data_IF_130234419585
#
_entry.id   IF_130234419585
#
_cell.length_a   1.000
_cell.length_b   1.000
_cell.length_c   1.000
_cell.angle_alpha   90.00
_cell.angle_beta   90.00
_cell.angle_gamma   90.00
#
_symmetry.space_group_name_H-M   'P 1'
#
loop_
_entity.id
_entity.type
_entity.pdbx_description
1 polymer ?
#
# COMPACT_ATOMS: atom_id res chain seq x y z
N UNK A 1 14.93 -37.48 -21.87
CA UNK A 1 15.49 -36.48 -22.09
C UNK A 1 14.02 -35.40 -22.42
N UNK A 2 14.39 -34.71 -21.67
CA UNK A 2 13.11 -33.65 -21.96
C UNK A 2 13.53 -32.42 -22.47
N UNK A 3 12.53 -31.99 -23.71
CA UNK A 3 13.17 -30.79 -24.62
C UNK A 3 12.50 -29.75 -23.53
N UNK A 4 13.46 -28.92 -23.74
CA UNK A 4 13.74 -27.40 -22.85
C UNK A 4 13.63 -26.34 -23.92
N UNK A 5 11.68 -26.34 -24.04
CA UNK A 5 11.62 -24.95 -24.67
C UNK A 5 12.69 -23.82 -24.96
N UNK A 6 13.01 -23.16 -26.12
CA UNK A 6 13.88 -22.18 -25.82
C UNK A 6 12.94 -20.93 -25.98
N UNK A 7 12.60 -19.84 -24.15
CA UNK A 7 12.11 -19.03 -24.00
C UNK A 7 11.99 -18.42 -23.25
N UNK A 8 12.58 -18.92 -22.02
CA UNK A 8 12.21 -18.17 -20.31
C UNK A 8 13.46 -18.09 -19.98
N UNK A 9 14.08 -17.21 -19.83
CA UNK A 9 15.39 -16.92 -18.71
C UNK A 9 14.42 -17.05 -17.40
N UNK A 10 15.42 -17.71 -16.26
CA UNK A 10 14.65 -18.40 -15.14
C UNK A 10 14.70 -16.76 -14.34
N UNK A 11 13.48 -16.35 -14.44
CA UNK A 11 13.61 -14.85 -13.48
C UNK A 11 12.69 -15.19 -11.80
N UNK A 12 13.51 -14.77 -10.86
CA UNK A 12 13.00 -16.22 -9.72
C UNK A 12 11.69 -15.38 -9.50
N UNK A 13 11.62 -15.72 -8.36
CA UNK A 13 9.98 -15.84 -7.40
C UNK A 13 9.18 -14.59 -7.88
N UNK A 14 8.41 -14.28 -8.38
CA UNK A 14 6.90 -13.21 -8.38
C UNK A 14 6.94 -12.37 -7.39
N UNK A 15 7.21 -11.02 -6.92
CA UNK A 15 6.84 -10.38 -6.10
C UNK A 15 5.30 -9.24 -6.75
N UNK A 16 4.67 -9.53 -5.41
CA UNK A 16 3.47 -8.89 -5.67
C UNK A 16 3.67 -7.28 -5.11
N UNK A 17 3.82 -6.26 -6.40
CA UNK A 17 3.84 -5.06 -6.72
C UNK A 17 2.73 -4.49 -6.71
N UNK A 18 2.43 -3.22 -5.53
CA UNK A 18 1.59 -2.38 -5.90
C UNK A 18 1.30 -0.64 -5.83
N UNK A 19 0.72 -0.29 -6.53
CA UNK A 19 0.58 1.06 -7.87
C UNK A 19 -0.62 1.64 -7.50
N UNK A 20 -0.31 3.09 -6.84
CA UNK A 20 -1.54 3.82 -6.93
C UNK A 20 -2.77 3.38 -8.49
N UNK A 21 -3.95 4.07 -8.25
CA UNK A 21 -4.16 3.79 -9.60
C UNK A 21 -3.86 4.90 -10.84
N UNK A 22 -3.13 5.81 -10.23
CA UNK A 22 -2.80 6.82 -11.85
C UNK A 22 -1.33 6.29 -12.07
N UNK A 23 -0.71 6.42 -11.10
CA UNK A 23 0.93 5.89 -10.99
C UNK A 23 0.57 4.38 -12.22
N UNK A 24 -0.03 3.43 -11.49
CA UNK A 24 -0.24 1.83 -12.38
C UNK A 24 -0.68 2.53 -14.18
N UNK A 25 -1.53 3.19 -14.36
CA UNK A 25 -2.19 3.56 -15.96
C UNK A 25 -1.11 4.51 -16.14
N UNK A 26 -0.32 5.12 -16.21
CA UNK A 26 0.63 5.74 -16.26
C UNK A 26 1.87 4.77 -16.94
N UNK A 27 2.02 4.17 -15.99
CA UNK A 27 3.31 2.78 -16.28
C UNK A 27 2.66 1.68 -16.87
N UNK A 28 1.48 1.71 -17.20
CA UNK A 28 1.25 0.86 -18.59
C UNK A 28 0.94 1.36 -19.48
N UNK A 29 0.62 2.34 -20.00
CA UNK A 29 0.21 3.51 -20.75
C UNK A 29 2.40 3.65 -21.33
N UNK A 30 3.23 3.87 -20.60
CA UNK A 30 4.49 3.56 -20.81
C UNK A 30 5.33 2.28 -21.43
N UNK A 31 4.70 1.07 -21.03
CA UNK A 31 4.94 0.24 -21.36
C UNK A 31 4.30 -0.10 -22.36
N UNK A 32 2.94 -0.22 -22.94
CA UNK A 32 2.21 -0.36 -24.11
C UNK A 32 2.86 0.96 -25.01
N UNK A 33 3.38 2.13 -25.30
CA UNK A 33 4.54 2.59 -25.79
C UNK A 33 5.35 2.33 -26.86
N UNK A 34 6.59 1.51 -25.88
CA UNK A 34 7.38 0.82 -25.83
C UNK A 34 6.88 -0.56 -26.94
N UNK A 35 6.14 -1.18 -26.26
CA UNK A 35 5.11 -2.89 -26.95
C UNK A 35 4.90 -3.26 -25.83
N UNK A 36 3.97 -4.68 -26.79
CA UNK A 36 3.05 -5.23 -25.91
C UNK A 36 4.26 -6.17 -24.81
N UNK A 37 3.45 -6.27 -23.90
CA UNK A 37 4.16 -7.38 -22.36
C UNK A 37 5.59 -6.56 -22.09
N UNK A 38 5.49 -5.22 -22.11
CA UNK A 38 6.82 -4.30 -21.88
C UNK A 38 6.98 -4.22 -20.28
N UNK A 39 5.93 -4.21 -19.33
CA UNK A 39 5.55 -3.96 -18.38
C UNK A 39 6.60 -4.19 -17.07
N UNK A 40 6.52 -5.64 -17.00
CA UNK A 40 8.14 -6.14 -15.96
C UNK A 40 9.71 -5.98 -16.25
N UNK A 41 9.93 -5.38 -17.81
CA UNK A 41 11.05 -5.22 -18.03
C UNK A 41 11.11 -3.80 -17.86
N UNK A 42 10.22 -2.98 -17.94
CA UNK A 42 10.36 -1.36 -17.75
C UNK A 42 10.60 -1.09 -16.01
N UNK A 43 9.57 -2.02 -15.38
CA UNK A 43 9.91 -2.26 -13.86
C UNK A 43 11.16 -2.08 -13.33
N UNK A 44 11.70 -3.39 -13.99
CA UNK A 44 13.48 -4.29 -13.71
C UNK A 44 14.12 -3.09 -14.33
N UNK A 45 14.16 -2.48 -15.36
CA UNK A 45 14.96 -1.10 -15.95
C UNK A 45 14.85 -0.08 -14.56
N UNK A 46 13.54 0.52 -14.62
CA UNK A 46 13.70 1.20 -13.11
C UNK A 46 14.73 0.98 -12.04
N UNK A 47 13.92 -0.08 -11.65
CA UNK A 47 15.11 -0.92 -10.76
C UNK A 47 16.52 -0.41 -10.74
N UNK A 48 16.87 -1.59 -11.49
CA UNK A 48 18.17 -1.05 -12.17
C UNK A 48 18.83 0.54 -12.17
N UNK A 49 17.76 1.43 -12.69
CA UNK A 49 18.39 2.93 -12.66
C UNK A 49 18.62 3.11 -11.05
N UNK A 50 17.75 2.83 -10.14
CA UNK A 50 17.49 3.06 -8.84
C UNK A 50 19.46 2.42 -8.14
N UNK A 51 19.34 1.50 -8.43
CA UNK A 51 20.24 0.79 -7.47
C UNK A 51 22.14 1.14 -8.15
N UNK A 52 22.16 1.75 -9.78
CA UNK A 52 23.12 1.79 -10.45
C UNK A 52 23.18 3.10 -9.93
N UNK A 53 22.34 4.19 -9.39
CA UNK A 53 22.23 5.48 -9.35
C UNK A 53 21.90 5.70 -7.71
N UNK A 54 22.16 5.42 -6.44
CA UNK A 54 21.60 5.35 -5.40
C UNK A 54 21.31 6.53 -5.01
N UNK A 55 22.28 7.89 -5.39
CA UNK A 55 22.21 9.32 -4.64
C UNK A 55 20.60 9.47 -4.73
N UNK A 56 20.66 10.40 -3.55
CA UNK A 56 19.26 10.90 -3.37
C UNK A 56 18.19 9.86 -3.19
N UNK A 57 18.51 8.76 -3.03
CA UNK A 57 17.27 7.60 -2.65
C UNK A 57 16.93 7.96 -1.39
N UNK A 58 17.35 8.12 -0.02
CA UNK A 58 17.31 8.61 0.86
C UNK A 58 16.09 9.89 1.43
N UNK A 59 16.54 10.68 0.41
CA UNK A 59 15.60 12.00 0.57
C UNK A 59 14.24 11.47 -0.29
N UNK A 60 14.35 11.38 -1.42
CA UNK A 60 13.15 10.76 -2.28
C UNK A 60 12.22 9.92 -1.84
N UNK A 61 12.91 8.98 -0.57
CA UNK A 61 12.05 8.08 -0.21
C UNK A 61 11.50 8.93 1.10
N UNK A 62 11.83 10.01 1.74
CA UNK A 62 11.68 11.03 3.08
C UNK A 62 10.45 11.65 2.02
N UNK A 63 10.55 12.13 1.25
CA UNK A 63 9.69 12.97 0.28
C UNK A 63 8.31 12.32 -0.29
N UNK A 64 8.56 11.31 -0.83
CA UNK A 64 7.78 9.95 -0.71
C UNK A 64 6.79 9.56 0.39
N UNK A 65 7.55 9.43 1.17
CA UNK A 65 6.65 9.39 2.86
C UNK A 65 5.74 10.38 3.46
N UNK A 66 6.43 11.85 3.20
CA UNK A 66 6.00 12.72 3.32
C UNK A 66 4.61 13.54 2.82
N UNK A 67 5.00 12.82 1.44
CA UNK A 67 4.02 13.31 0.51
C UNK A 67 2.51 12.22 0.52
N UNK A 68 3.18 10.86 0.72
CA UNK A 68 2.34 9.86 1.77
C UNK A 68 1.14 9.79 2.60
N UNK A 69 2.20 10.55 3.50
CA UNK A 69 1.74 11.48 5.00
C UNK A 69 0.61 12.62 4.56
N UNK A 70 0.89 13.85 3.68
CA UNK A 70 0.06 14.77 3.68
C UNK A 70 -1.15 13.95 2.75
N UNK A 71 -0.71 13.40 1.91
CA UNK A 71 -2.07 12.41 0.99
C UNK A 71 -2.67 11.35 1.97
N UNK A 72 -2.41 10.82 3.54
CA UNK A 72 -2.90 10.72 4.40
C UNK A 72 -3.63 11.02 5.05
N UNK A 73 -3.23 12.48 5.24
CA UNK A 73 -3.86 13.44 6.05
C UNK A 73 -5.42 13.70 5.37
N UNK A 74 -6.12 12.55 5.40
CA UNK A 74 -7.80 12.67 4.47
C UNK A 74 -8.20 13.28 5.71
N UNK A 75 -9.64 14.06 5.25
CA UNK A 75 -10.38 14.81 5.87
C UNK A 75 -11.18 13.88 7.00
N UNK A 76 -10.30 13.70 8.38
CA UNK A 76 -11.11 13.46 9.48
C UNK A 76 -12.82 13.26 9.03
N UNK A 77 -13.25 12.28 9.34
CA UNK A 77 -15.11 12.21 9.51
C UNK A 77 -15.53 12.16 10.84
N UNK A 78 -16.48 13.24 11.15
CA UNK A 78 -17.51 13.34 12.42
C UNK A 78 -18.24 12.00 12.35
N UNK A 79 -17.47 11.17 13.42
CA UNK A 79 -18.81 10.47 13.99
C UNK A 79 -19.10 10.84 15.44
N UNK A 80 -20.64 10.88 15.31
CA UNK A 80 -21.77 11.01 16.49
C UNK A 80 -21.87 9.88 17.32
N UNK A 81 -21.21 9.55 18.76
CA UNK A 81 -21.84 8.14 19.39
C UNK A 81 -22.10 9.04 20.53
N UNK A 82 -23.59 7.99 20.86
CA UNK A 82 -24.01 8.41 22.31
C UNK A 82 -23.43 7.54 23.14
N UNK A 83 -23.26 8.10 24.54
CA UNK A 83 -22.59 7.21 25.81
C UNK A 83 -23.88 7.75 26.81
N UNK A 84 -23.50 6.99 28.26
CA UNK A 84 -23.81 7.44 29.57
C UNK A 84 -22.87 8.47 30.03
N UNK A 85 -23.28 9.71 30.82
CA UNK A 85 -22.66 10.48 31.25
C UNK A 85 -21.35 10.14 31.91
N UNK A 86 -21.24 9.10 32.62
CA UNK A 86 -19.97 7.95 33.48
C UNK A 86 -18.89 8.03 32.36
N UNK A 87 -19.32 7.28 31.23
CA UNK A 87 -18.26 6.25 30.58
C UNK A 87 -17.78 7.75 29.85
N UNK A 88 -18.47 8.43 29.31
CA UNK A 88 -17.83 9.82 28.36
C UNK A 88 -16.60 10.38 29.39
N UNK A 89 -16.95 10.71 30.97
CA UNK A 89 -16.18 11.63 31.36
C UNK A 89 -15.15 10.52 31.53
N UNK A 90 -15.19 9.38 31.87
CA UNK A 90 -13.64 8.26 31.82
C UNK A 90 -13.25 8.51 30.51
N UNK A 91 -13.84 8.32 29.64
CA UNK A 91 -12.85 8.37 28.29
C UNK A 91 -12.14 10.02 27.83
N UNK A 92 -13.14 11.18 28.69
CA UNK A 92 -12.37 12.00 28.56
C UNK A 92 -11.42 12.44 29.28
N UNK A 93 -11.14 12.27 30.55
CA UNK A 93 -10.44 11.92 31.67
C UNK A 93 -9.04 10.90 30.77
N UNK A 94 -9.05 9.67 30.61
CA UNK A 94 -7.87 8.99 29.91
C UNK A 94 -7.29 9.87 28.64
N UNK A 95 -8.54 11.10 27.95
CA UNK A 95 -7.56 11.58 26.82
C UNK A 95 -6.32 13.10 27.85
N UNK A 96 -7.19 13.47 28.82
CA UNK A 96 -6.48 14.62 29.42
C UNK A 96 -5.37 14.14 30.10
N UNK A 97 -5.41 12.11 30.63
CA UNK A 97 -4.12 11.92 31.61
C UNK A 97 -2.96 11.92 30.06
N UNK A 98 -3.08 11.20 29.15
CA UNK A 98 -2.46 11.31 28.09
C UNK A 98 -2.00 12.20 27.11
N UNK A 99 -2.46 13.64 27.62
CA UNK A 99 -2.06 15.09 26.83
C UNK A 99 -3.13 14.87 25.33
N UNK A 100 -3.80 14.40 25.34
CA UNK A 100 -4.59 13.78 23.69
C UNK A 100 -5.84 14.07 23.68
N UNK A 101 -6.50 13.90 23.19
CA UNK A 101 -7.92 13.96 22.51
C UNK A 101 -8.73 12.74 22.25
N UNK A 102 -9.61 12.88 22.69
CA UNK A 102 -10.81 11.70 22.90
C UNK A 102 -11.12 10.97 21.33
N UNK A 103 -10.38 11.99 20.28
CA UNK A 103 -10.95 11.39 18.64
C UNK A 103 -9.20 10.87 18.06
N UNK A 104 -8.23 11.49 19.05
CA UNK A 104 -6.76 10.01 18.77
C UNK A 104 -7.23 9.09 19.71
N UNK A 105 -7.39 8.87 20.61
CA UNK A 105 -7.89 7.87 21.64
C UNK A 105 -8.70 6.94 21.14
N UNK A 106 -9.71 7.47 20.28
CA UNK A 106 -10.69 6.90 19.41
C UNK A 106 -10.15 6.33 18.17
N UNK A 107 -9.41 7.18 17.46
CA UNK A 107 -8.34 6.55 16.51
C UNK A 107 -7.62 5.13 16.73
N UNK A 108 -7.07 5.20 17.71
CA UNK A 108 -6.03 4.07 18.48
C UNK A 108 -7.09 3.23 18.75
N UNK A 109 -8.23 3.37 19.41
CA UNK A 109 -9.22 1.90 19.85
C UNK A 109 -9.58 1.15 18.18
N UNK A 110 -10.21 2.40 17.63
CA UNK A 110 -10.20 1.58 16.40
C UNK A 110 -9.04 0.65 15.29
N UNK A 111 -8.21 1.11 15.65
CA UNK A 111 -6.98 0.48 15.03
C UNK A 111 -6.85 -1.13 15.65
N UNK A 112 -6.79 -0.93 16.79
CA UNK A 112 -6.32 -1.93 17.68
C UNK A 112 -7.68 -3.11 17.62
N UNK A 113 -8.79 -2.14 17.20
CA UNK A 113 -9.87 -3.43 17.25
C UNK A 113 -9.87 -4.15 16.14
N UNK A 114 -9.57 -3.19 14.78
CA UNK A 114 -9.09 -3.42 13.35
C UNK A 114 -8.06 -5.41 13.35
N UNK A 115 -7.05 -4.88 13.66
CA UNK A 115 -6.21 -6.01 13.71
C UNK A 115 -6.41 -6.71 14.39
N UNK A 116 -7.44 -6.67 15.52
CA UNK A 116 -8.11 -8.28 16.72
C UNK A 116 -9.41 -7.74 17.04
N UNK A 117 -10.30 -7.78 16.04
CA UNK A 117 -12.00 -7.83 16.74
C UNK A 117 -12.38 -8.83 17.34
N UNK A 118 -11.15 -9.86 17.45
CA UNK A 118 -11.88 -10.68 18.57
C UNK A 118 -13.23 -11.24 18.33
N UNK A 119 -13.91 -11.90 19.74
CA UNK A 119 -15.61 -12.20 19.54
C UNK A 119 -16.11 -10.69 19.77
N UNK A 120 -16.66 -9.98 18.72
CA UNK A 120 -17.58 -8.40 19.13
C UNK A 120 -18.92 -9.15 19.00
N UNK A 121 -19.42 -10.09 18.19
CA UNK A 121 -21.07 -10.16 18.06
C UNK A 121 -21.99 -9.40 19.16
N UNK A 122 -21.73 -10.43 20.00
CA UNK A 122 -22.30 -10.16 21.40
C UNK A 122 -22.19 -9.41 22.12
N UNK A 123 -21.20 -8.53 22.62
CA UNK A 123 -20.71 -7.38 23.13
C UNK A 123 -21.79 -6.14 22.21
N UNK A 124 -21.53 -6.50 20.76
CA UNK A 124 -22.73 -4.95 19.83
C UNK A 124 -23.71 -5.75 19.60
N UNK A 125 -24.70 -6.62 20.14
CA UNK A 125 -26.26 -6.72 20.14
C UNK A 125 -26.54 -6.14 21.94
N UNK A 126 -25.60 -5.91 23.00
CA UNK A 126 -25.87 -6.05 23.99
C UNK A 126 -25.97 -4.20 24.11
N UNK A 127 -24.84 -3.90 23.37
CA UNK A 127 -24.67 -1.99 23.09
C UNK A 127 -25.46 -1.64 22.20
N UNK A 128 -26.55 -2.44 21.49
CA UNK A 128 -27.53 -2.15 20.65
C UNK A 128 -29.06 -1.59 21.29
N UNK A 129 -29.00 -2.80 22.70
CA UNK A 129 -30.17 -2.76 23.69
C UNK A 129 -29.74 -2.00 24.73
N UNK A 130 -28.48 -1.05 25.15
CA UNK A 130 -28.07 -0.34 26.15
C UNK A 130 -28.99 0.87 25.62
N UNK A 131 -29.48 1.23 27.49
CA UNK A 131 -30.07 2.27 27.69
C UNK A 131 -29.39 3.17 28.30
N UNK A 132 -29.83 4.61 28.54
CA UNK A 132 -29.33 5.58 29.52
C UNK A 132 -28.31 5.86 28.65
N UNK A 133 -28.27 6.23 27.37
CA UNK A 133 -27.37 6.88 26.71
C UNK A 133 -27.59 8.16 26.55
N UNK A 134 -27.32 9.19 27.34
CA UNK A 134 -27.76 10.91 27.16
C UNK A 134 -26.26 11.52 26.79
N UNK A 135 -24.79 11.91 26.60
CA UNK A 135 -23.98 12.26 26.38
C UNK A 135 -23.71 12.11 24.98
N UNK A 136 -23.42 13.22 24.15
CA UNK A 136 -23.00 12.91 23.07
C UNK A 136 -21.53 13.78 22.72
N UNK A 137 -20.74 12.64 22.71
CA UNK A 137 -19.28 12.59 22.03
C UNK A 137 -19.11 12.33 20.13
N UNK A 138 -18.40 13.83 19.78
CA UNK A 138 -18.46 13.69 18.67
C UNK A 138 -17.14 13.57 18.42
N UNK A 139 -16.64 12.37 17.80
CA UNK A 139 -14.89 11.92 17.56
C UNK A 139 -14.82 11.98 15.92
N UNK A 140 -13.57 12.39 15.88
CA UNK A 140 -12.94 12.69 14.18
C UNK A 140 -12.34 11.21 13.71
N UNK A 141 -12.92 10.40 13.03
CA UNK A 141 -11.98 9.25 12.91
C UNK A 141 -11.75 9.15 11.31
N UNK A 142 -10.88 8.57 10.66
CA UNK A 142 -10.81 7.49 9.72
C UNK A 142 -11.50 7.53 8.66
N UNK A 143 -12.18 7.75 7.34
CA UNK A 143 -12.84 7.14 6.58
C UNK A 143 -13.08 6.07 6.45
N UNK A 144 -12.30 5.51 6.32
CA UNK A 144 -11.87 3.88 6.18
C UNK A 144 -12.20 2.91 7.28
N UNK A 145 -11.84 3.50 8.75
CA UNK A 145 -12.29 2.68 9.82
C UNK A 145 -13.40 2.78 10.26
N UNK A 146 -14.56 4.33 9.78
CA UNK A 146 -15.98 3.96 10.10
C UNK A 146 -16.78 2.92 8.90
N UNK A 147 -16.09 3.35 7.44
CA UNK A 147 -16.89 2.36 6.60
C UNK A 147 -16.49 0.73 6.79
N UNK A 148 -15.32 0.25 7.32
CA UNK A 148 -14.51 -1.25 7.73
C UNK A 148 -15.51 -1.26 9.01
N UNK A 149 -16.15 -0.94 10.00
CA UNK A 149 -16.87 -0.54 11.21
C UNK A 149 -18.53 -1.16 10.70
N UNK A 150 -18.66 -0.24 10.20
CA UNK A 150 -20.05 0.03 9.74
C UNK A 150 -20.60 -1.94 8.99
N UNK A 151 -19.19 -2.23 7.36
CA UNK A 151 -19.62 -3.77 7.50
C UNK A 151 -19.34 -4.83 7.93
N UNK A 152 -18.59 -4.30 9.16
CA UNK A 152 -18.51 -5.63 10.18
C UNK A 152 -19.75 -5.94 11.00
N UNK A 153 -20.65 -4.46 11.19
CA UNK A 153 -21.60 -4.64 12.16
C UNK A 153 -22.60 -4.76 11.22
N UNK A 154 -23.05 -4.54 9.76
CA UNK A 154 -23.60 -4.58 9.02
C UNK A 154 -24.05 -5.94 8.73
N UNK A 155 -22.99 -6.49 8.88
CA UNK A 155 -23.46 -8.22 8.28
C UNK A 155 -24.58 -9.11 9.59
N UNK A 156 -24.96 -7.83 10.65
CA UNK A 156 -25.44 -8.97 11.54
C UNK A 156 -26.91 -8.07 11.90
N UNK A 157 -27.22 -6.84 11.18
CA UNK A 157 -28.49 -5.87 10.69
C UNK A 157 -27.77 -4.06 10.46
N UNK A 158 -28.74 -3.69 9.94
CA UNK A 158 -28.85 -2.57 10.06
C UNK A 158 -28.28 -1.59 11.31
N UNK A 159 -27.82 -0.67 10.84
CA UNK A 159 -27.72 0.84 12.16
C UNK A 159 -27.48 0.20 13.49
N UNK A 160 -26.41 -1.08 13.29
CA UNK A 160 -25.05 -1.70 14.34
C UNK A 160 -23.82 -1.07 14.72
N UNK A 161 -23.31 0.13 13.91
CA UNK A 161 -22.46 0.68 13.51
C UNK A 161 -21.83 1.82 14.73
N UNK A 162 -23.01 2.19 15.28
CA UNK A 162 -22.87 2.91 16.70
C UNK A 162 -22.47 2.45 17.97
N UNK A 163 -23.75 0.74 17.76
CA UNK A 163 -23.01 -0.19 18.62
C UNK A 163 -21.46 -0.70 18.63
N UNK A 164 -21.25 -1.25 17.96
CA UNK A 164 -19.75 -1.16 17.59
C UNK A 164 -18.97 -0.20 17.62
N UNK A 165 -18.89 1.08 17.16
CA UNK A 165 -18.27 2.13 18.01
C UNK A 165 -18.33 2.18 19.82
N UNK A 166 -19.29 1.59 19.79
CA UNK A 166 -19.19 1.81 21.50
C UNK A 166 -18.19 0.65 22.15
N UNK A 167 -18.42 -0.56 21.84
CA UNK A 167 -17.45 -1.47 21.90
C UNK A 167 -16.62 -1.58 21.65
N UNK A 168 -15.72 -0.85 20.84
CA UNK A 168 -14.35 -0.61 20.42
C UNK A 168 -14.22 0.40 21.42
N UNK A 169 -14.46 1.41 21.80
CA UNK A 169 -14.67 2.55 23.30
C UNK A 169 -14.15 1.77 24.37
N UNK A 170 -15.25 1.17 24.52
CA UNK A 170 -15.47 0.50 26.00
C UNK A 170 -14.07 -0.52 26.29
N UNK A 171 -14.23 -1.31 24.90
CA UNK A 171 -12.73 -2.24 25.06
C UNK A 171 -11.46 -1.33 25.65
N UNK A 172 -11.69 0.11 24.88
CA UNK A 172 -10.05 0.82 25.36
C UNK A 172 -10.28 0.97 26.77
N UNK A 173 -10.91 1.47 27.40
CA UNK A 173 -11.04 1.74 28.83
C UNK A 173 -11.11 0.31 29.55
N UNK A 174 -11.37 -0.60 29.35
CA UNK A 174 -11.45 -1.65 29.92
C UNK A 174 -9.67 -2.16 30.06
N UNK A 175 -8.94 -2.44 28.66
CA UNK A 175 -7.69 -2.75 28.60
C UNK A 175 -6.99 -1.32 27.64
N UNK A 176 -6.37 -0.14 28.44
CA UNK A 176 -5.42 0.92 28.10
C UNK A 176 -4.72 0.30 27.45
N UNK A 177 -3.18 -0.97 28.12
CA UNK A 177 -2.89 -1.06 27.50
C UNK A 177 -1.19 0.16 27.37
N UNK A 178 -0.32 -0.20 26.82
CA UNK A 178 0.34 0.92 26.00
C UNK A 178 -0.32 2.06 25.11
N UNK A 179 -0.75 2.78 25.98
CA UNK A 179 -1.38 3.60 25.07
C UNK A 179 -0.29 5.28 24.32
N UNK A 180 0.48 4.94 25.68
CA UNK A 180 1.67 6.16 24.78
C UNK A 180 2.24 5.93 23.76
N UNK A 181 2.76 4.63 23.68
CA UNK A 181 3.08 3.96 22.61
C UNK A 181 2.53 3.89 21.14
N UNK A 182 1.24 3.83 21.69
CA UNK A 182 0.13 3.42 20.55
C UNK A 182 0.05 4.96 20.13
N UNK A 183 -0.13 5.82 20.74
CA UNK A 183 -0.44 7.15 20.74
C UNK A 183 0.88 7.97 19.60
N UNK A 184 2.65 7.48 19.83
CA UNK A 184 3.52 7.96 19.11
C UNK A 184 3.13 7.16 17.93
N UNK A 185 2.76 6.18 17.94
CA UNK A 185 3.03 5.11 16.53
C UNK A 185 1.92 4.98 15.56
N UNK A 186 0.48 5.25 16.39
CA UNK A 186 -0.87 5.31 15.43
C UNK A 186 -1.36 6.44 15.14
N UNK A 187 -1.09 7.53 16.53
CA UNK A 187 -2.18 8.88 16.10
C UNK A 187 -1.42 10.13 15.41
N UNK A 188 -0.01 10.05 14.81
CA UNK A 188 0.73 10.89 13.96
C UNK A 188 -0.29 10.70 12.75
N UNK A 189 -0.36 10.06 12.04
CA UNK A 189 -1.32 9.77 10.89
C UNK A 189 -1.50 8.36 10.31
N UNK A 190 -2.47 7.57 10.29
CA UNK A 190 -2.82 6.43 10.06
C UNK A 190 -4.01 6.47 9.84
N UNK A 191 -4.80 6.47 8.15
CA UNK A 191 -5.58 6.30 7.65
C UNK A 191 -4.75 4.71 7.25
N UNK A 192 -5.15 3.68 8.23
CA UNK A 192 -4.76 2.50 8.06
C UNK A 192 -5.38 1.04 6.95
N UNK A 193 -5.63 2.12 5.75
CA UNK A 193 -6.29 0.82 4.90
C UNK A 193 -5.23 0.81 4.36
N UNK A 194 -4.49 -0.35 4.42
CA UNK A 194 -3.23 -1.24 3.64
C UNK A 194 -3.69 -0.64 2.49
N UNK A 195 -2.54 -0.11 1.37
CA UNK A 195 -2.46 0.76 0.36
C UNK A 195 -3.41 -0.30 -0.79
N UNK A 196 -4.51 0.41 -0.84
CA UNK A 196 -5.41 -0.77 -1.37
C UNK A 196 -5.44 -0.33 -2.72
N UNK A 197 -4.18 -0.98 -3.58
CA UNK A 197 -3.65 -1.27 -4.76
C UNK A 197 -4.48 -2.18 -5.40
N UNK A 198 -5.74 -2.06 -6.64
CA UNK A 198 -6.70 -3.14 -6.50
C UNK A 198 -5.35 -3.98 -7.69
N UNK A 199 -4.43 -3.83 -7.59
CA UNK A 199 -3.71 -5.22 -8.62
C UNK A 199 -2.48 -5.26 -7.65
N UNK A 200 -2.09 -6.69 -7.80
CA UNK A 200 -0.79 -6.97 -7.59
C UNK A 200 -0.04 -7.25 -8.61
N UNK A 201 0.91 -6.69 -9.35
CA UNK A 201 1.31 -7.14 -10.47
C UNK A 201 2.49 -7.79 -10.03
N UNK A 202 2.64 -8.74 -10.45
CA UNK A 202 3.79 -9.72 -10.31
C UNK A 202 4.84 -9.67 -11.33
N UNK A 203 6.30 -9.06 -10.92
CA UNK A 203 6.99 -8.93 -11.82
C UNK A 203 8.29 -9.48 -10.90
N UNK A 204 8.68 -10.23 -11.99
CA UNK A 204 10.18 -11.26 -11.46
C UNK A 204 11.34 -10.34 -11.63
N UNK A 205 12.16 -10.31 -10.92
CA UNK A 205 13.42 -9.80 -10.73
C UNK A 205 14.17 -11.36 -11.07
N UNK A 206 16.03 -11.04 -10.87
CA UNK A 206 16.92 -11.65 -11.25
C UNK A 206 17.39 -11.63 -9.59
N UNK A 207 17.89 -12.79 -9.24
CA UNK A 207 18.43 -12.82 -7.94
C UNK A 207 19.77 -11.25 -7.64
N UNK A 208 20.97 -11.03 -8.75
CA UNK A 208 21.31 -9.93 -8.34
C UNK A 208 20.82 -8.60 -8.43
N UNK A 209 19.79 -8.43 -8.81
CA UNK A 209 19.10 -7.07 -8.61
C UNK A 209 17.93 -7.27 -7.60
N UNK A 210 17.58 -8.52 -6.79
CA UNK A 210 16.91 -8.48 -5.68
C UNK A 210 17.76 -8.29 -4.56
N UNK A 211 19.46 -8.74 -4.30
CA UNK A 211 20.21 -8.59 -3.44
C UNK A 211 20.70 -7.46 -3.00
N UNK A 212 20.80 -6.43 -4.39
CA UNK A 212 21.11 -5.01 -4.52
C UNK A 212 20.09 -4.30 -4.03
N UNK A 213 18.91 -4.78 -3.88
CA UNK A 213 17.27 -4.00 -3.55
C UNK A 213 17.71 -4.08 -2.29
N UNK A 214 17.79 -4.97 -1.66
CA UNK A 214 17.68 -5.46 -0.14
C UNK A 214 18.68 -5.32 0.40
N UNK A 215 20.13 -4.92 -0.34
CA UNK A 215 21.06 -4.54 0.74
C UNK A 215 20.72 -2.42 0.71
N UNK A 216 20.29 -2.47 -0.50
CA UNK A 216 19.92 -0.74 -0.81
C UNK A 216 18.90 -0.43 0.21
N UNK A 217 18.01 -1.33 0.65
CA UNK A 217 16.57 -0.76 1.51
C UNK A 217 17.00 -1.15 2.72
N UNK A 218 18.06 -1.57 3.24
CA UNK A 218 18.83 -2.22 4.68
C UNK A 218 19.67 -1.01 4.78
N UNK A 219 20.55 -0.05 3.72
CA UNK A 219 21.38 1.33 3.85
C UNK A 219 20.19 2.39 4.28
N UNK A 220 19.17 2.12 3.69
CA UNK A 220 18.52 3.63 3.62
C UNK A 220 16.98 3.14 5.00
N UNK A 221 16.90 2.13 5.54
CA UNK A 221 16.02 1.96 6.43
C UNK A 221 14.56 1.83 6.09
N UNK A 222 14.83 0.97 4.57
CA UNK A 222 13.32 0.75 3.76
C UNK A 222 13.31 -0.40 3.40
N UNK A 223 11.80 -0.93 2.77
CA UNK A 223 11.83 -2.28 1.86
C UNK A 223 11.99 -2.10 0.85
N UNK A 224 11.90 -3.42 -0.03
CA UNK A 224 11.70 -3.25 -1.66
C UNK A 224 10.57 -3.07 -2.38
N UNK A 225 9.50 -2.64 -1.53
CA UNK A 225 8.17 -2.47 -2.15
C UNK A 225 8.43 -0.83 -2.40
N UNK A 226 8.58 -0.21 -1.09
CA UNK A 226 8.91 1.46 -1.16
C UNK A 226 10.70 1.74 -1.95
N UNK A 227 11.00 0.97 -1.95
CA UNK A 227 11.99 1.18 -3.37
C UNK A 227 11.93 1.57 -5.17
N UNK A 228 10.59 0.05 -5.40
CA UNK A 228 10.47 0.11 -6.36
C UNK A 228 9.14 0.89 -6.91
N UNK A 229 8.63 1.51 -5.40
CA UNK A 229 7.72 2.65 -6.06
C UNK A 229 8.29 4.08 -6.30
N UNK A 230 9.51 4.23 -5.52
CA UNK A 230 10.23 5.33 -5.71
C UNK A 230 11.06 5.26 -6.95
N UNK A 231 11.06 4.02 -7.60
CA UNK A 231 12.14 3.76 -8.94
C UNK A 231 11.07 3.64 -10.27
N UNK A 232 9.29 3.19 -9.88
CA UNK A 232 8.37 3.23 -10.87
C UNK A 232 8.25 4.85 -10.98
N UNK A 233 8.30 5.54 -10.16
CA UNK A 233 7.62 7.30 -9.86
C UNK A 233 9.04 7.86 -10.76
N UNK A 234 10.14 7.93 -10.03
CA UNK A 234 11.67 7.95 -11.15
C UNK A 234 11.33 8.18 -12.27
N UNK A 235 10.86 6.48 -13.01
CA UNK A 235 11.05 6.96 -14.26
C UNK A 235 9.62 7.62 -15.04
N UNK A 236 8.86 7.61 -14.31
CA UNK A 236 7.68 8.47 -14.96
C UNK A 236 7.59 10.19 -14.90
N UNK A 237 8.93 10.23 -13.80
CA UNK A 237 9.18 11.84 -13.63
C UNK A 237 10.40 12.17 -14.62
N UNK A 238 11.06 10.88 -14.99
CA UNK A 238 12.44 10.83 -15.58
C UNK A 238 12.63 9.83 -16.77
N UNK A 239 11.95 9.89 -17.61
CA UNK A 239 11.93 8.87 -18.75
C UNK A 239 13.18 8.50 -19.52
N UNK A 240 13.93 9.58 -19.70
CA UNK A 240 15.30 9.40 -20.16
C UNK A 240 15.13 8.80 -21.45
N UNK A 241 15.86 7.79 -21.48
CA UNK A 241 16.08 7.01 -22.53
C UNK A 241 15.26 5.31 -22.41
N UNK A 242 14.52 5.23 -22.07
CA UNK A 242 13.80 3.96 -21.18
C UNK A 242 13.37 3.22 -21.91
N UNK A 243 12.96 3.63 -23.57
CA UNK A 243 12.61 2.61 -24.54
C UNK A 243 13.85 1.32 -24.92
N UNK A 244 14.97 2.24 -25.04
CA UNK A 244 16.74 1.61 -25.42
C UNK A 244 16.58 1.04 -24.52
N UNK A 245 16.94 1.03 -23.13
CA UNK A 245 16.94 0.52 -21.83
C UNK A 245 16.03 -0.57 -21.77
N UNK A 246 14.56 -0.85 -21.99
CA UNK A 246 13.81 -1.92 -21.83
C UNK A 246 13.98 -2.67 -22.77
N UNK A 247 14.34 -2.43 -23.84
CA UNK A 247 14.69 -3.27 -25.42
C UNK A 247 15.81 -4.07 -24.84
N UNK A 248 17.20 -2.90 -24.27
CA UNK A 248 18.43 -4.12 -23.89
C UNK A 248 17.78 -5.07 -22.64
N UNK A 249 16.46 -4.89 -21.52
CA UNK A 249 16.49 -5.72 -20.93
C UNK A 249 16.15 -6.64 -20.89
N UNK A 250 15.04 -6.22 -22.10
CA UNK A 250 14.68 -8.05 -22.48
C UNK A 250 15.29 -8.99 -23.46
N UNK A 251 16.82 -8.21 -24.22
CA UNK A 251 17.65 -8.76 -24.78
C UNK A 251 18.94 -9.22 -23.96
N UNK A 252 18.64 -9.12 -22.44
CA UNK A 252 20.19 -9.39 -21.77
C UNK A 252 20.39 -11.18 -21.67
N UNK A 253 19.87 -12.11 -22.29
CA UNK A 253 20.18 -13.51 -22.14
C UNK A 253 21.01 -12.68 -24.07
N UNK A 254 22.54 -13.44 -23.77
CA UNK A 254 22.85 -13.75 -24.75
C UNK A 254 22.47 -14.71 -26.03
N UNK A 255 21.78 -15.67 -25.52
CA UNK A 255 21.24 -16.68 -26.09
C UNK A 255 20.00 -15.85 -26.92
N UNK A 256 19.12 -15.50 -26.37
CA UNK A 256 18.22 -15.01 -26.46
C UNK A 256 18.22 -13.54 -27.40
N UNK A 257 19.47 -12.92 -27.58
CA UNK A 257 20.55 -11.66 -28.81
C UNK A 257 20.15 -12.67 -30.31
N UNK A 258 20.73 -13.78 -29.76
CA UNK A 258 21.01 -14.27 -30.77
C UNK A 258 19.92 -14.52 -31.68
N UNK A 259 19.14 -15.21 -30.95
CA UNK A 259 17.50 -15.48 -31.29
C UNK A 259 16.76 -14.36 -32.41
N UNK A 260 16.75 -13.50 -31.41
CA UNK A 260 15.79 -12.32 -31.63
C UNK A 260 16.14 -11.09 -32.77
N UNK A 261 17.56 -11.12 -32.75
CA UNK A 261 18.42 -10.58 -33.86
C UNK A 261 18.07 -11.40 -35.11
N UNK A 262 18.22 -12.64 -35.07
CA UNK A 262 17.79 -13.91 -36.10
C UNK A 262 16.64 -13.33 -36.78
N UNK A 263 15.46 -13.26 -35.94
CA UNK A 263 14.14 -12.87 -36.31
C UNK A 263 14.04 -11.30 -36.65
N UNK A 264 14.85 -10.70 -36.23
CA UNK A 264 14.48 -9.05 -36.62
C UNK A 264 15.29 -9.61 -38.08
N UNK A 265 16.24 -10.04 -38.34
CA UNK A 265 16.36 -10.01 -39.67
C UNK A 265 15.76 -10.57 -40.58
N UNK A 266 14.87 -11.70 -40.28
CA UNK A 266 13.75 -12.59 -41.20
C UNK A 266 12.68 -11.57 -41.59
N UNK A 267 12.56 -10.70 -40.66
CA UNK A 267 11.64 -9.69 -40.70
C UNK A 267 11.80 -8.58 -41.63
N UNK A 268 12.95 -7.90 -41.73
CA UNK A 268 13.33 -7.42 -42.44
C UNK A 268 13.31 -7.89 -43.77
N UNK A 269 14.32 -8.71 -43.93
CA UNK A 269 14.57 -10.28 -45.33
C UNK A 269 12.94 -9.80 -45.96
N UNK A 270 11.96 -10.51 -45.29
CA UNK A 270 10.56 -10.29 -45.78
C UNK A 270 10.00 -9.00 -46.10
N UNK A 271 9.87 -7.95 -45.59
CA UNK A 271 9.57 -6.78 -45.64
C UNK A 271 10.35 -6.37 -47.35
N UNK A 272 11.69 -6.27 -47.57
CA UNK A 272 12.48 -5.82 -48.55
C UNK A 272 12.11 -6.81 -49.81
N UNK A 273 11.50 -8.01 -49.61
CA UNK A 273 11.10 -9.48 -50.87
C UNK A 273 9.67 -8.63 -50.94
N UNK A 274 8.30 -7.91 -50.22
CA UNK A 274 7.71 -8.19 -51.00
C UNK A 274 6.98 -6.66 -51.78
N UNK A 275 6.62 -6.84 -53.30
CA UNK A 275 6.65 -5.62 -53.82
C UNK A 275 5.77 -5.49 -53.34
N UNK A 276 5.88 -3.60 -53.82
CA UNK A 276 4.27 -2.69 -53.02
C UNK A 276 2.48 -3.55 -54.42
#
# INVERSE_FOLDING_TARGET
>A
MTHTRPGRIPVGDPIGLRFDPETKRRLEQMAESIGPRRFGALIRVACRRLVTKPRGVGRGLAEQRRLSEALRAIPLVMVKIKLEPETAHEFAALAADHDTTVSALMRVALHRFQEAPGRYKHPMLREAERTGLSDRIDVMVNPSSKERIWQLAGRYGDKLGTALFRVVLRRLLDEPGDLAGDLENIVPLRDLRPESYPAAIKVAFDDPLRDKLDELAARVGSNRAELVRLAARRVLDQPGLIEQAVNNEIIRSEKHKAHLLARHARRQARRDTQPD
#
